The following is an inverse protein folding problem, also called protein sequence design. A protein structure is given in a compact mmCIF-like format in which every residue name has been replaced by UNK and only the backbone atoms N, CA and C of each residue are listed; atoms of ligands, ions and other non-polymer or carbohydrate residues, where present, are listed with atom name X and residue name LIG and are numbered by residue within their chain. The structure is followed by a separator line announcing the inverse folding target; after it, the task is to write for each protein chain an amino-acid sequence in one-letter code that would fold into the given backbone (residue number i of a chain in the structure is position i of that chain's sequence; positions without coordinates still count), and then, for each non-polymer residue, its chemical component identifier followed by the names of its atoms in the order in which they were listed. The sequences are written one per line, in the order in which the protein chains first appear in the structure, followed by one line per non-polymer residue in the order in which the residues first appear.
data_IF_431397200296
#
_entry.id   IF_431397200296
#
_cell.length_a   1.000
_cell.length_b   1.000
_cell.length_c   1.000
_cell.angle_alpha   90.00
_cell.angle_beta   90.00
_cell.angle_gamma   90.00
#
_symmetry.space_group_name_H-M   'P 1'
#
loop_
_entity.id
_entity.type
_entity.pdbx_description
1 polymer ?
#
# COMPACT_ATOMS: atom_id res chain seq x y z
N UNK A 1 -4.78 -8.96 13.22
CA UNK A 1 -3.90 -9.02 13.12
C UNK A 1 -2.16 -8.69 14.10
N UNK A 2 -1.83 -9.39 13.96
CA UNK A 2 -0.27 -8.76 15.21
C UNK A 2 0.88 -9.08 14.00
N UNK A 3 2.36 -8.45 14.33
CA UNK A 3 3.10 -9.04 14.07
C UNK A 3 4.56 -9.55 14.54
N UNK A 4 3.66 -11.05 14.42
CA UNK A 4 4.45 -11.58 15.53
C UNK A 4 4.50 -13.49 15.63
N UNK A 5 3.69 -13.56 14.22
CA UNK A 5 3.84 -15.08 13.86
C UNK A 5 4.35 -15.98 13.01
N UNK A 6 4.77 -17.12 13.25
CA UNK A 6 5.28 -17.57 12.32
C UNK A 6 5.44 -17.52 10.98
N UNK A 7 6.01 -16.89 10.05
CA UNK A 7 5.78 -17.20 8.59
C UNK A 7 4.78 -15.47 7.98
N UNK A 8 5.08 -14.82 9.50
CA UNK A 8 4.04 -13.51 9.12
C UNK A 8 5.39 -12.14 8.93
N UNK A 9 5.02 -11.36 7.84
CA UNK A 9 5.15 -10.07 7.38
C UNK A 9 5.20 -9.01 8.66
N UNK A 10 5.43 -7.56 8.36
CA UNK A 10 5.40 -6.58 9.16
C UNK A 10 4.35 -5.74 8.17
N UNK A 11 3.08 -6.34 8.12
CA UNK A 11 1.46 -6.06 7.06
C UNK A 11 0.66 -6.11 7.79
N UNK A 12 0.20 -5.26 9.14
CA UNK A 12 -0.94 -5.37 9.57
C UNK A 12 -2.33 -4.20 8.97
N UNK A 13 -2.75 -4.64 8.23
CA UNK A 13 -3.66 -3.71 7.30
C UNK A 13 -3.45 -3.55 6.20
N UNK A 14 -2.71 -4.95 5.38
CA UNK A 14 -2.30 -4.61 3.95
C UNK A 14 -3.51 -5.45 2.87
N UNK A 15 -3.21 -4.87 1.76
CA UNK A 15 -4.74 -5.43 0.82
C UNK A 15 -3.92 -5.86 -0.22
N UNK A 16 -4.97 -6.96 -1.08
CA UNK A 16 -3.99 -7.26 -2.33
C UNK A 16 -5.69 -6.65 -3.25
N UNK A 17 -5.52 -5.81 -4.11
CA UNK A 17 -6.47 -5.81 -5.00
C UNK A 17 -6.41 -6.49 -6.95
N UNK A 18 -7.49 -6.75 -7.12
CA UNK A 18 -7.27 -7.90 -8.68
C UNK A 18 -8.70 -7.14 -9.56
N UNK A 19 -8.14 -6.86 -10.56
CA UNK A 19 -9.63 -6.56 -11.29
C UNK A 19 -9.41 -7.46 -12.70
N UNK A 20 -10.44 -8.12 -12.54
CA UNK A 20 -10.92 -9.52 -13.60
C UNK A 20 -9.61 -10.19 -14.03
N UNK A 21 -9.27 -11.01 -12.26
CA UNK A 21 -8.01 -11.78 -11.93
C UNK A 21 -6.91 -11.26 -12.77
N UNK A 22 -6.55 -10.14 -12.72
CA UNK A 22 -5.19 -9.35 -12.98
C UNK A 22 -4.74 -9.13 -11.71
N UNK A 23 -3.64 -9.11 -11.11
CA UNK A 23 -3.36 -8.73 -9.90
C UNK A 23 -2.61 -7.11 -10.07
N UNK A 24 -3.56 -6.02 -9.59
CA UNK A 24 -3.37 -4.87 -9.57
C UNK A 24 -2.27 -4.09 -8.48
N UNK A 25 -2.89 -4.02 -7.04
CA UNK A 25 -1.79 -4.08 -6.08
C UNK A 25 -1.61 -5.80 -5.26
N UNK A 26 -0.17 -5.61 -5.30
CA UNK A 26 0.49 -7.23 -5.25
C UNK A 26 0.74 -7.39 -3.32
N UNK A 27 1.02 -8.40 -3.05
CA UNK A 27 1.87 -8.72 -2.28
C UNK A 27 2.99 -9.72 -2.64
N UNK A 28 4.30 -9.28 -2.06
CA UNK A 28 5.30 -9.73 -2.91
C UNK A 28 5.57 -11.44 -2.21
N UNK A 29 4.83 -11.44 -1.33
CA UNK A 29 4.90 -13.16 -0.80
C UNK A 29 6.51 -13.57 -0.54
N UNK A 30 6.76 -14.70 0.03
CA UNK A 30 8.28 -14.91 0.79
C UNK A 30 9.24 -15.35 -0.76
N UNK A 31 10.57 -15.42 -0.47
CA UNK A 31 11.09 -15.63 -1.55
C UNK A 31 11.84 -16.84 -1.22
N UNK A 32 13.16 -17.12 -1.83
CA UNK A 32 13.68 -18.44 -1.12
C UNK A 32 14.13 -18.67 0.36
N UNK A 33 13.14 -19.63 1.01
CA UNK A 33 13.90 -20.15 2.32
C UNK A 33 15.30 -19.82 2.81
N UNK A 34 16.19 -18.98 3.65
CA UNK A 34 17.23 -19.05 4.14
C UNK A 34 17.14 -19.23 5.11
N UNK A 35 18.34 -19.86 6.09
CA UNK A 35 18.58 -19.39 7.73
C UNK A 35 18.33 -18.03 8.15
N UNK A 36 18.17 -17.06 7.50
CA UNK A 36 17.98 -15.65 7.45
C UNK A 36 16.04 -15.39 8.30
N UNK A 37 15.54 -16.31 6.85
CA UNK A 37 13.74 -16.39 7.18
C UNK A 37 13.84 -16.85 8.41
N UNK A 38 14.00 -17.71 9.21
CA UNK A 38 13.67 -18.29 10.72
C UNK A 38 14.54 -17.59 11.73
N UNK A 39 15.03 -16.53 11.97
CA UNK A 39 15.70 -15.96 12.90
C UNK A 39 15.34 -14.36 12.93
N UNK A 40 16.12 -13.89 14.34
CA UNK A 40 15.42 -12.37 14.18
C UNK A 40 15.67 -11.76 13.66
N UNK A 41 16.57 -12.28 12.21
CA UNK A 41 17.33 -10.94 11.41
C UNK A 41 15.76 -11.54 10.11
N UNK A 42 14.96 -11.36 10.22
CA UNK A 42 13.91 -12.22 9.28
C UNK A 42 13.23 -11.26 8.61
N UNK A 43 12.93 -9.92 9.58
CA UNK A 43 12.62 -8.60 9.34
C UNK A 43 13.99 -7.63 8.80
N UNK A 44 14.94 -7.65 8.29
CA UNK A 44 15.66 -7.19 7.50
C UNK A 44 15.20 -7.51 6.16
N UNK A 45 14.58 -8.78 5.90
CA UNK A 45 14.20 -9.38 4.28
C UNK A 45 13.66 -8.29 4.01
N UNK A 46 13.99 -7.61 2.70
CA UNK A 46 12.85 -6.70 2.47
C UNK A 46 11.40 -6.71 2.19
N UNK A 47 11.37 -8.02 1.90
CA UNK A 47 9.84 -8.36 1.23
C UNK A 47 8.85 -8.59 2.70
N UNK A 48 9.22 -8.82 3.94
CA UNK A 48 8.58 -8.93 4.87
C UNK A 48 8.54 -7.79 6.13
N UNK A 49 9.23 -6.01 5.15
CA UNK A 49 9.06 -4.98 5.65
C UNK A 49 7.80 -4.63 5.57
N UNK A 50 6.99 -3.86 6.47
CA UNK A 50 6.35 -2.95 6.26
C UNK A 50 5.86 -1.74 4.87
N UNK A 51 7.19 -1.28 4.86
CA UNK A 51 6.93 -0.19 3.38
C UNK A 51 7.79 -0.95 2.24
N UNK A 52 7.24 -2.45 2.04
CA UNK A 52 7.29 -3.41 0.80
C UNK A 52 5.76 -4.10 0.73
N UNK A 53 4.44 -3.72 1.31
CA UNK A 53 3.26 -3.77 1.75
C UNK A 53 2.51 -2.75 1.21
N UNK A 54 1.39 -2.99 0.83
CA UNK A 54 0.33 -1.97 0.51
C UNK A 54 0.10 -1.29 2.05
N UNK A 55 1.00 -0.10 2.41
CA UNK A 55 0.58 0.38 3.67
C UNK A 55 1.54 1.72 3.88
N UNK A 56 0.99 2.68 4.97
CA UNK A 56 1.55 3.71 4.94
C UNK A 56 2.77 3.40 5.84
N UNK A 57 4.22 4.47 5.66
CA UNK A 57 4.81 4.91 6.69
C UNK A 57 4.55 6.09 7.30
N UNK A 58 3.98 5.82 8.79
CA UNK A 58 3.43 7.28 9.22
C UNK A 58 4.36 7.55 10.50
N UNK A 59 4.27 9.49 9.99
CA UNK A 59 5.43 10.32 10.66
C UNK A 59 7.17 9.91 10.63
N UNK A 60 7.30 9.18 9.50
CA UNK A 60 8.71 8.31 8.62
C UNK A 60 8.46 6.85 9.78
N UNK A 61 7.97 6.53 10.52
CA UNK A 61 8.08 5.06 11.26
C UNK A 61 7.31 4.18 10.05
N UNK A 62 8.03 2.97 10.38
CA UNK A 62 7.10 1.61 9.70
C UNK A 62 6.51 0.75 10.79
N UNK A 63 6.22 -0.61 10.50
CA UNK A 63 5.28 -1.10 11.74
C UNK A 63 6.65 -2.38 11.63
N UNK A 64 7.15 -2.73 12.83
CA UNK A 64 7.54 -3.49 13.70
C UNK A 64 6.93 -4.53 13.54
N UNK A 65 8.13 -5.57 13.90
CA UNK A 65 7.86 -7.28 14.41
C UNK A 65 7.66 -7.20 16.27
N UNK A 66 6.68 -7.72 16.24
CA UNK A 66 5.76 -7.43 17.91
C UNK A 66 4.36 -7.80 18.05
N UNK A 67 4.55 -8.89 18.94
CA UNK A 67 2.30 -8.94 19.19
C UNK A 67 1.88 -7.98 19.67
N UNK A 68 3.04 -7.07 20.44
CA UNK A 68 1.89 -5.90 20.40
C UNK A 68 1.80 -4.93 19.21
N UNK A 69 2.42 -4.82 18.18
CA UNK A 69 1.78 -4.15 17.35
C UNK A 69 0.92 -5.18 16.42
N UNK A 70 0.01 -4.54 16.86
CA UNK A 70 -1.67 -5.07 16.00
C UNK A 70 -2.63 -4.09 16.34
N UNK A 71 -3.57 -4.41 14.74
CA UNK A 71 -4.61 -3.35 14.17
C UNK A 71 -5.94 -3.61 15.69
N UNK A 72 -6.54 -2.65 15.92
CA UNK A 72 -7.58 -2.92 16.89
C UNK A 72 -9.14 -2.13 16.13
N UNK A 73 -10.33 -2.17 16.72
CA UNK A 73 -11.08 -1.82 16.06
C UNK A 73 -11.87 -2.16 14.79
N UNK A 74 -11.52 -3.65 14.78
CA UNK A 74 -11.80 -3.86 13.06
C UNK A 74 -13.43 -4.16 13.24
N UNK A 75 -13.91 -3.75 12.18
CA UNK A 75 -15.64 -3.92 11.30
C UNK A 75 -15.44 -4.01 10.32
N UNK A 76 -16.64 -4.93 9.90
CA UNK A 76 -16.74 -5.80 8.74
C UNK A 76 -18.18 -5.26 8.32
N UNK A 77 -18.59 -4.68 7.27
CA UNK A 77 -19.71 -4.51 6.48
C UNK A 77 -20.23 -5.18 4.91
N UNK A 78 -20.52 -6.22 5.16
CA UNK A 78 -20.29 -7.14 3.75
C UNK A 78 -21.80 -6.67 3.19
N UNK A 79 -23.10 -6.05 3.60
CA UNK A 79 -23.92 -4.83 2.85
C UNK A 79 -23.31 -3.88 2.19
N UNK A 80 -22.42 -3.18 2.68
CA UNK A 80 -21.57 -2.07 2.40
C UNK A 80 -20.28 -2.52 1.62
N UNK A 81 -19.95 -3.55 1.66
CA UNK A 81 -18.93 -3.53 0.71
C UNK A 81 -17.88 -3.13 1.42
N UNK A 82 -17.68 -3.19 2.75
CA UNK A 82 -16.84 -2.26 4.00
C UNK A 82 -16.27 -2.87 4.90
N UNK A 83 -14.59 -2.86 5.00
CA UNK A 83 -13.78 -3.34 6.11
C UNK A 83 -13.10 -2.30 6.43
N UNK A 84 -13.19 -1.94 7.85
CA UNK A 84 -12.14 -1.16 8.57
C UNK A 84 -11.52 -1.44 9.79
N UNK A 85 -10.27 -0.50 10.31
CA UNK A 85 -9.26 -1.18 11.12
C UNK A 85 -8.60 -0.23 11.78
N UNK A 86 -8.15 -0.07 13.21
CA UNK A 86 -7.18 0.91 13.22
C UNK A 86 -5.99 0.55 13.58
N UNK A 87 -5.17 1.21 12.68
CA UNK A 87 -3.60 0.46 12.83
C UNK A 87 -2.76 1.20 13.78
N UNK A 88 -3.06 2.43 14.60
CA UNK A 88 -2.41 3.18 15.35
C UNK A 88 -1.30 2.53 16.25
N UNK A 89 -1.97 1.30 16.58
CA UNK A 89 -0.80 0.29 17.65
C UNK A 89 -0.08 -0.40 16.99
N UNK A 90 -0.54 -1.03 15.74
CA UNK A 90 0.36 -1.24 14.75
C UNK A 90 1.79 -0.68 14.41
N UNK A 91 1.91 0.93 14.65
CA UNK A 91 3.24 1.57 14.83
C UNK A 91 3.53 2.11 16.13
N UNK A 92 5.21 1.95 16.07
CA UNK A 92 5.82 2.43 17.56
C UNK A 92 5.53 3.71 17.77
N UNK A 93 5.57 3.75 19.36
CA UNK A 93 5.09 4.63 19.71
C UNK A 93 5.82 6.43 19.57
N UNK A 94 6.89 6.06 19.01
CA UNK A 94 8.05 7.54 18.29
C UNK A 94 7.19 7.55 17.57
N UNK A 95 6.32 7.28 16.41
CA UNK A 95 5.25 7.88 15.21
C UNK A 95 4.34 8.75 16.03
N UNK A 96 4.02 8.90 17.15
CA UNK A 96 3.39 9.64 17.69
C UNK A 96 1.36 9.48 17.13
N UNK A 97 1.35 8.22 16.92
CA UNK A 97 0.28 8.05 15.92
C UNK A 97 -0.74 7.82 17.14
N UNK A 98 -1.78 8.54 17.46
CA UNK A 98 -3.18 8.64 18.18
C UNK A 98 -4.08 7.54 17.58
N UNK A 99 -4.47 7.98 16.15
CA UNK A 99 -5.18 6.83 14.89
C UNK A 99 -4.86 7.06 13.65
N UNK A 100 -5.40 5.73 13.33
CA UNK A 100 -5.01 5.52 11.86
C UNK A 100 -6.27 4.51 11.51
N UNK A 101 -7.55 4.94 10.95
CA UNK A 101 -8.03 4.06 10.83
C UNK A 101 -8.40 4.18 9.64
N UNK A 102 -8.14 2.75 8.66
CA UNK A 102 -7.96 2.15 6.97
C UNK A 102 -9.03 1.84 7.29
N UNK A 103 -9.90 2.21 6.16
CA UNK A 103 -11.43 1.72 5.54
C UNK A 103 -11.05 1.21 4.59
N UNK A 104 -11.49 0.24 3.83
CA UNK A 104 -11.60 -0.97 2.33
C UNK A 104 -12.96 -0.55 2.14
N UNK A 105 -13.33 0.39 0.72
CA UNK A 105 -14.72 0.00 0.29
C UNK A 105 -14.51 -0.21 -1.25
N UNK A 106 -15.33 -1.71 -1.41
CA UNK A 106 -15.71 -2.56 -2.47
C UNK A 106 -16.57 -2.00 -2.79
N UNK A 107 -16.82 -1.05 -4.46
CA UNK A 107 -18.15 -1.03 -4.71
C UNK A 107 -18.49 -1.43 -6.42
N UNK A 108 -19.05 -2.72 -6.67
CA UNK A 108 -18.71 -3.44 -7.84
C UNK A 108 -20.02 -2.87 -8.82
N UNK A 109 -21.35 -2.02 -8.49
CA UNK A 109 -21.59 -2.17 -9.05
C UNK A 109 -21.83 -0.31 -10.08
N UNK A 110 -21.76 -0.16 -11.23
CA UNK A 110 -21.84 0.94 -12.00
C UNK A 110 -20.61 0.67 -12.63
N UNK A 111 -19.51 1.96 -11.93
CA UNK A 111 -18.13 1.36 -12.62
C UNK A 111 -17.24 1.41 -11.01
N UNK A 112 -17.25 -0.22 -11.62
CA UNK A 112 -16.16 -0.88 -10.12
C UNK A 112 -15.25 0.10 -10.15
N UNK A 113 -15.13 -0.22 -7.98
CA UNK A 113 -13.57 0.89 -7.60
C UNK A 113 -13.73 0.35 -6.07
N UNK A 114 -12.47 0.40 -6.08
CA UNK A 114 -11.82 -0.13 -4.78
C UNK A 114 -11.27 1.20 -3.88
N UNK A 115 -12.26 1.74 -3.16
CA UNK A 115 -11.67 2.94 -2.30
C UNK A 115 -10.97 2.56 -1.05
N UNK A 116 -9.58 2.98 -1.01
CA UNK A 116 -8.64 3.12 0.17
C UNK A 116 -8.84 4.22 1.57
N UNK A 117 -9.18 4.23 2.57
CA UNK A 117 -9.58 5.61 3.11
C UNK A 117 -8.31 5.51 4.45
N UNK A 118 -7.28 6.48 4.40
CA UNK A 118 -7.32 6.10 5.76
C UNK A 118 -7.25 7.71 6.60
N UNK A 119 -8.10 7.85 7.93
CA UNK A 119 -8.45 8.95 8.56
C UNK A 119 -7.65 8.69 9.73
N UNK A 120 -6.90 9.76 9.90
CA UNK A 120 -5.13 9.97 11.37
C UNK A 120 -5.73 10.98 12.20
N UNK A 121 -4.98 10.75 12.95
CA UNK A 121 -4.64 12.01 14.09
C UNK A 121 -3.37 11.77 14.90
N UNK A 122 -2.20 12.26 14.87
CA UNK A 122 -0.89 12.40 15.42
C UNK A 122 -0.82 13.45 16.25
N UNK A 123 -0.26 13.34 17.13
CA UNK A 123 0.41 14.04 18.15
C UNK A 123 1.21 15.34 17.88
N UNK A 124 2.20 15.33 16.80
CA UNK A 124 2.66 15.88 16.40
C UNK A 124 3.07 14.95 14.74
N UNK A 125 3.40 16.62 13.94
CA UNK A 125 3.93 15.67 12.39
C UNK A 125 5.20 16.73 12.55
N UNK A 126 6.14 15.17 12.37
CA UNK A 126 7.87 15.70 13.08
C UNK A 126 8.49 14.84 11.16
N UNK A 127 7.72 13.91 10.67
CA UNK A 127 8.25 13.88 8.98
C UNK A 127 6.77 13.10 7.95
N UNK A 128 7.26 13.32 6.93
CA UNK A 128 5.98 12.92 6.01
C UNK A 128 5.57 11.56 5.96
N UNK A 129 4.18 11.27 6.29
CA UNK A 129 3.54 10.02 5.80
C UNK A 129 4.07 9.56 4.05
N UNK A 130 4.30 8.25 3.95
CA UNK A 130 4.45 7.84 3.07
C UNK A 130 3.34 6.60 2.67
N UNK A 131 2.28 7.24 2.10
CA UNK A 131 1.58 5.66 1.51
C UNK A 131 2.23 4.99 0.21
N UNK A 132 2.45 3.72 0.85
CA UNK A 132 3.57 2.72 -0.19
C UNK A 132 1.92 1.98 -1.06
N UNK A 133 2.31 1.81 -2.11
CA UNK A 133 1.22 0.60 -2.83
C UNK A 133 2.42 -0.52 -4.03
N UNK A 134 2.37 -1.35 -3.82
CA UNK A 134 3.05 -2.34 -4.07
C UNK A 134 2.35 -3.11 -5.83
N UNK A 135 3.14 -3.12 -7.08
CA UNK A 135 2.06 -3.27 -8.15
C UNK A 135 3.53 -3.73 -9.00
N UNK A 136 2.81 -4.75 -9.58
CA UNK A 136 3.58 -6.04 -10.67
C UNK A 136 3.22 -4.47 -11.96
N UNK A 137 2.04 -3.96 -12.49
CA UNK A 137 2.47 -2.96 -13.70
C UNK A 137 3.74 -2.20 -13.65
N UNK A 138 3.51 -1.29 -15.17
CA UNK A 138 4.48 -0.12 -15.24
C UNK A 138 3.59 1.27 -14.56
N UNK A 139 4.01 2.05 -13.81
CA UNK A 139 3.42 3.14 -13.61
C UNK A 139 3.59 4.70 -14.46
N UNK A 140 2.62 5.12 -14.88
CA UNK A 140 2.54 6.77 -15.14
C UNK A 140 2.24 7.33 -14.42
N UNK A 141 3.17 8.29 -13.69
CA UNK A 141 3.01 9.37 -12.55
C UNK A 141 2.21 10.43 -13.44
N UNK A 142 1.76 11.91 -12.21
CA UNK A 142 1.75 13.02 -12.55
C UNK A 142 2.61 13.61 -13.24
N UNK A 143 1.98 14.24 -14.45
CA UNK A 143 2.87 14.96 -15.75
C UNK A 143 3.36 14.03 -16.54
N UNK A 144 2.97 12.71 -16.42
CA UNK A 144 3.37 12.02 -17.43
C UNK A 144 2.15 11.68 -18.74
N UNK A 145 2.44 10.84 -19.95
CA UNK A 145 1.48 10.81 -20.80
C UNK A 145 0.90 9.30 -21.21
N UNK A 146 -0.18 9.23 -21.27
CA UNK A 146 -1.00 8.40 -21.78
C UNK A 146 -1.70 8.22 -22.82
N UNK A 147 -1.35 7.53 -24.25
CA UNK A 147 -2.87 7.83 -25.12
C UNK A 147 -2.88 9.49 -25.71
N UNK A 148 -1.76 10.42 -25.55
CA UNK A 148 -1.63 11.73 -25.72
C UNK A 148 -2.29 12.21 -24.63
N UNK A 149 -2.78 11.80 -23.40
CA UNK A 149 -3.30 13.06 -22.31
C UNK A 149 -2.48 12.78 -21.05
N UNK A 150 -1.62 14.22 -20.75
CA UNK A 150 -0.64 14.51 -19.89
C UNK A 150 -1.88 13.90 -18.52
N UNK A 151 -1.22 13.25 -17.54
CA UNK A 151 -1.82 13.23 -15.94
C UNK A 151 -1.46 14.16 -15.23
N UNK A 152 -2.72 14.76 -14.77
CA UNK A 152 -2.93 15.82 -13.62
C UNK A 152 -2.48 15.24 -12.46
N UNK A 153 -2.10 16.41 -11.48
CA UNK A 153 -1.60 16.07 -9.97
C UNK A 153 -3.16 15.15 -9.19
N UNK A 154 -2.52 14.35 -8.34
CA UNK A 154 -3.69 13.41 -7.87
C UNK A 154 -3.50 11.90 -8.89
N UNK A 155 -3.45 11.93 -9.67
CA UNK A 155 -4.05 10.84 -10.84
C UNK A 155 -2.59 10.10 -11.45
N UNK A 156 -2.39 8.68 -11.59
CA UNK A 156 -1.29 7.95 -11.97
C UNK A 156 -2.02 6.85 -12.68
N UNK A 157 -1.39 6.08 -13.32
CA UNK A 157 -1.93 4.96 -14.27
C UNK A 157 -1.14 3.70 -13.69
N UNK A 158 -1.97 2.70 -13.16
CA UNK A 158 -1.09 1.22 -13.56
C UNK A 158 -1.19 0.75 -14.71
N UNK A 159 -0.81 0.22 -15.32
CA UNK A 159 -0.45 -0.18 -16.55
C UNK A 159 -0.05 -2.19 -16.80
N UNK A 160 -1.31 -2.54 -16.49
CA UNK A 160 -1.22 -3.94 -16.03
C UNK A 160 -0.73 -4.91 -17.00
N UNK A 161 -0.93 -6.22 -17.10
CA UNK A 161 -1.01 -7.41 -17.80
C UNK A 161 -2.23 -7.35 -18.88
N UNK A 162 -1.95 -8.04 -20.11
CA UNK A 162 -3.25 -8.52 -21.06
C UNK A 162 -3.93 -7.20 -21.22
N UNK A 163 -3.19 -5.59 -21.13
CA UNK A 163 -3.31 -4.55 -21.59
C UNK A 163 -4.66 -3.95 -20.67
N UNK A 164 -4.86 -4.35 -19.54
CA UNK A 164 -5.53 -3.74 -18.22
C UNK A 164 -5.18 -2.72 -18.15
N UNK A 165 -5.34 -1.18 -18.08
CA UNK A 165 -5.06 0.09 -17.55
C UNK A 165 -6.13 0.29 -16.57
N UNK A 166 -5.41 0.51 -14.92
CA UNK A 166 -5.95 0.65 -14.07
C UNK A 166 -5.76 2.22 -13.48
N UNK A 167 -6.59 3.37 -12.89
CA UNK A 167 -6.27 4.26 -12.52
C UNK A 167 -6.16 4.75 -10.79
N UNK A 168 -5.50 5.08 -10.34
CA UNK A 168 -5.31 5.43 -9.16
C UNK A 168 -5.77 6.96 -8.69
N UNK A 169 -6.54 7.31 -8.25
CA UNK A 169 -6.70 9.16 -8.07
C UNK A 169 -6.43 9.12 -6.12
N UNK A 170 -5.71 9.84 -5.84
CA UNK A 170 -5.01 10.58 -4.56
C UNK A 170 -5.27 12.07 -4.95
N UNK A 171 -4.85 11.94 -3.09
CA UNK A 171 -4.64 13.91 -2.67
C UNK A 171 -3.98 14.32 -3.43
N UNK A 172 -4.21 15.30 -4.00
CA UNK A 172 -2.98 15.89 -5.08
C UNK A 172 -1.91 16.82 -4.39
N UNK A 173 -2.56 16.49 -3.11
CA UNK A 173 -1.32 17.35 -1.91
C UNK A 173 0.18 16.07 -1.61
N UNK A 174 -0.40 15.58 -2.19
CA UNK A 174 0.39 13.96 -1.73
C UNK A 174 1.82 14.12 -3.87
N UNK A 175 2.73 14.01 -3.16
CA UNK A 175 3.98 14.00 -3.97
C UNK A 175 4.15 12.36 -4.49
N UNK A 176 3.51 12.06 -5.56
CA UNK A 176 4.03 10.49 -6.27
C UNK A 176 5.43 10.70 -7.12
N UNK A 177 5.96 8.99 -6.46
CA UNK A 177 7.37 8.31 -7.04
C UNK A 177 7.46 7.33 -7.02
N UNK A 178 7.89 6.27 -7.60
CA UNK A 178 8.22 4.88 -7.82
C UNK A 178 9.30 4.60 -7.96
N UNK A 179 10.19 3.68 -7.19
CA UNK A 179 10.85 2.92 -6.93
C UNK A 179 10.59 1.54 -7.51
N UNK A 180 11.81 0.82 -8.02
CA UNK A 180 11.83 -0.40 -8.64
C UNK A 180 12.82 -1.37 -8.01
N UNK A 181 11.84 -2.72 -7.57
CA UNK A 181 12.76 -4.06 -7.18
C UNK A 181 13.10 -4.50 -8.16
N UNK A 182 14.10 -4.62 -8.39
CA UNK A 182 15.13 -5.85 -9.03
C UNK A 182 14.72 -7.21 -8.49
N UNK A 183 13.82 -8.47 -9.04
CA UNK A 183 13.64 -9.58 -8.26
C UNK A 183 14.38 -10.81 -8.72
N UNK A 184 15.80 -10.91 -8.27
CA UNK A 184 16.79 -11.74 -8.93
C UNK A 184 16.40 -13.21 -7.95
N UNK A 185 15.74 -13.03 -7.12
CA UNK A 185 15.15 -14.46 -6.40
C UNK A 185 13.95 -14.88 -7.56
N UNK A 186 14.32 -16.67 -7.95
CA UNK A 186 13.67 -17.08 -8.93
C UNK A 186 12.21 -17.21 -8.03
N UNK A 187 11.96 -17.72 -6.64
CA UNK A 187 10.68 -17.21 -6.21
C UNK A 187 10.06 -16.22 -6.77
N UNK A 188 10.52 -14.88 -6.28
CA UNK A 188 9.73 -13.71 -6.80
C UNK A 188 9.27 -13.81 -8.44
N UNK A 189 10.87 -13.85 -8.53
CA UNK A 189 10.58 -13.56 -10.21
C UNK A 189 9.78 -14.33 -10.97
N UNK A 190 9.70 -15.72 -10.73
CA UNK A 190 8.70 -17.14 -11.35
C UNK A 190 7.20 -16.67 -11.38
N UNK A 191 6.62 -15.69 -10.26
CA UNK A 191 5.81 -15.26 -10.19
C UNK A 191 5.10 -13.99 -10.83
N UNK A 192 6.35 -12.83 -10.62
CA UNK A 192 5.63 -11.52 -10.48
C UNK A 192 6.82 -10.87 -11.82
N UNK A 193 7.42 -11.69 -12.05
CA UNK A 193 8.90 -11.23 -13.54
C UNK A 193 9.89 -10.88 -13.14
N UNK A 194 10.70 -10.13 -13.72
CA UNK A 194 12.02 -9.32 -13.53
C UNK A 194 11.80 -8.47 -12.18
N UNK A 195 10.95 -7.86 -12.00
CA UNK A 195 10.71 -6.97 -11.04
C UNK A 195 9.22 -6.51 -10.32
N UNK A 196 9.38 -5.60 -9.48
CA UNK A 196 8.23 -5.35 -8.86
C UNK A 196 8.15 -3.58 -8.74
N UNK A 197 6.97 -2.98 -8.95
CA UNK A 197 7.31 -1.46 -8.66
C UNK A 197 6.34 -1.24 -7.06
N UNK A 198 7.22 0.07 -6.49
CA UNK A 198 6.52 0.56 -5.73
C UNK A 198 6.37 2.09 -5.55
N UNK A 199 4.99 2.13 -5.24
CA UNK A 199 4.63 3.80 -5.55
C UNK A 199 4.25 4.32 -4.25
N UNK A 200 4.93 5.86 -4.14
CA UNK A 200 5.27 6.31 -2.98
C UNK A 200 4.49 7.57 -3.28
N UNK A 201 3.78 7.66 -2.15
CA UNK A 201 2.61 8.66 -2.11
C UNK A 201 3.45 9.70 -1.03
N UNK A 202 4.35 10.55 -0.85
CA UNK A 202 4.70 11.52 0.16
C UNK A 202 3.77 12.46 0.62
N UNK A 203 3.18 12.79 1.98
CA UNK A 203 2.75 14.08 2.00
C UNK A 203 4.06 15.21 2.17
N UNK A 204 3.71 16.59 2.09
CA UNK A 204 4.39 17.69 2.24
C UNK A 204 4.93 17.70 3.72
N UNK A 205 6.10 18.22 4.05
CA UNK A 205 6.76 17.93 5.10
C UNK A 205 5.44 19.37 6.38
N UNK A 206 4.91 20.11 6.10
CA UNK A 206 3.67 21.05 6.40
C UNK A 206 2.73 20.46 6.60
N UNK A 207 2.09 19.03 6.29
CA UNK A 207 0.75 18.63 6.35
C UNK A 207 0.16 18.58 8.02
N UNK A 208 -1.03 18.64 7.85
CA UNK A 208 -1.78 18.68 9.06
C UNK A 208 -1.75 17.15 9.82
N UNK A 209 -1.42 17.22 11.18
CA UNK A 209 -1.52 16.35 11.92
C UNK A 209 -2.76 15.51 12.32
N UNK A 210 -3.50 16.13 11.54
CA UNK A 210 -5.31 15.53 11.40
C UNK A 210 -5.70 15.24 10.27
N UNK A 211 -6.39 14.34 9.39
CA UNK A 211 -6.80 14.70 8.52
C UNK A 211 -7.43 13.15 7.93
N UNK A 212 -7.42 12.80 6.56
CA UNK A 212 -7.47 11.77 5.79
C UNK A 212 -6.99 11.69 4.44
N UNK A 213 -6.66 10.63 3.96
CA UNK A 213 -6.17 10.60 2.48
C UNK A 213 -7.10 9.38 2.09
N UNK A 214 -7.67 9.50 0.66
CA UNK A 214 -8.65 8.84 -0.05
C UNK A 214 -7.49 8.70 -1.22
N UNK A 215 -7.38 6.98 -1.52
CA UNK A 215 -7.27 6.42 -2.39
C UNK A 215 -7.99 5.59 -3.52
N UNK A 216 -8.97 5.91 -4.49
CA UNK A 216 -9.37 5.24 -5.20
C UNK A 216 -9.18 4.73 -6.79
N UNK A 217 -9.12 3.13 -6.92
CA UNK A 217 -8.52 2.16 -7.57
C UNK A 217 -9.74 2.28 -9.00
N UNK A 218 -9.70 2.13 -9.99
CA UNK A 218 -11.00 2.30 -10.93
C UNK A 218 -10.45 1.66 -12.49
N UNK A 219 -11.14 0.46 -12.92
CA UNK A 219 -10.46 0.25 -14.16
C UNK A 219 -10.85 1.29 -15.36
N UNK A 220 -10.05 1.54 -16.14
CA UNK A 220 -10.09 2.29 -17.06
C UNK A 220 -10.76 1.19 -18.45
N UNK A 221 -10.48 -0.02 -18.38
CA UNK A 221 -11.05 -0.31 -19.77
C UNK A 221 -9.74 -1.40 -20.06
N UNK A 222 -9.98 -1.80 -21.26
CA UNK A 222 -8.70 -2.56 -21.58
C UNK A 222 -8.35 -2.25 -23.25
N UNK A 223 -6.67 -1.60 -23.45
CA UNK A 223 -6.55 -1.06 -24.68
C UNK A 223 -6.86 -2.13 -26.16
#
# INVERSE_FOLDING_TARGET
GYNNESHNHNDVGSCVVYVRDIPVLVDAGVGTYTKQTFNHDRYKIWSMQCDWHNLPMINGAAQPAGAQYRSKNTSCDLSKGMFSLDLADAYPPESGCRKWVRTYRLAPKGAPSVTITDSFALDARTQPDVEHFLVKGSVVLPGGTHQGRTLPDGELLILCDEGLVVKMTFPASLKASVDVMELTDRRFSGVWGPSLRRINLASPPDAPAKGSYEFRITELGKK
#
